data_IF_283635016381
#
_entry.id   IF_283635016381
#
_cell.length_a   1.000
_cell.length_b   1.000
_cell.length_c   1.000
_cell.angle_alpha   90.00
_cell.angle_beta   90.00
_cell.angle_gamma   90.00
#
_symmetry.space_group_name_H-M   'P 1'
#
loop_
_entity.id
_entity.type
_entity.pdbx_description
1 polymer ?
#
# COMPACT_ATOMS: atom_id res chain seq x y z
N UNK A 1 -41.32 -52.67 11.53
CA UNK A 1 -41.18 -52.58 10.06
C UNK A 1 -39.73 -52.06 9.98
N UNK A 2 -38.57 -52.10 9.27
CA UNK A 2 -37.98 -51.79 8.05
C UNK A 2 -37.83 -50.55 8.10
N UNK A 3 -36.47 -49.54 8.46
CA UNK A 3 -35.03 -49.56 7.97
C UNK A 3 -35.11 -48.40 6.77
N UNK A 4 -34.34 -47.25 6.94
CA UNK A 4 -33.21 -46.79 6.40
C UNK A 4 -33.51 -46.11 5.22
N UNK A 5 -32.29 -44.70 5.26
CA UNK A 5 -31.71 -44.51 3.83
C UNK A 5 -31.92 -43.00 3.23
N UNK A 6 -31.30 -41.95 3.99
CA UNK A 6 -29.80 -41.23 3.18
C UNK A 6 -30.57 -39.86 2.20
N UNK A 7 -30.64 -38.76 2.90
CA UNK A 7 -29.33 -38.15 2.47
C UNK A 7 -29.79 -36.23 1.21
N UNK A 8 -29.73 -35.38 1.77
CA UNK A 8 -29.27 -33.91 0.68
C UNK A 8 -30.53 -33.11 0.23
N UNK A 9 -29.95 -32.01 1.27
CA UNK A 9 -30.13 -30.55 0.56
C UNK A 9 -30.89 -29.68 0.57
N UNK A 10 -30.69 -28.22 1.31
CA UNK A 10 -30.81 -26.67 0.59
C UNK A 10 -31.97 -26.15 0.73
N UNK A 11 -31.62 -24.63 1.39
CA UNK A 11 -32.54 -23.31 0.69
C UNK A 11 -33.29 -22.93 1.12
N UNK A 12 -33.40 -22.40 2.86
CA UNK A 12 -34.52 -20.87 2.45
C UNK A 12 -33.71 -19.97 3.26
N UNK A 13 -33.11 -18.90 2.67
CA UNK A 13 -32.99 -17.99 2.72
C UNK A 13 -33.42 -17.03 3.70
N UNK A 14 -33.80 -15.99 4.82
CA UNK A 14 -34.55 -14.86 5.17
C UNK A 14 -33.96 -13.97 6.37
N UNK A 15 -32.65 -12.85 6.14
CA UNK A 15 -33.76 -11.50 6.70
C UNK A 15 -32.50 -11.48 8.11
N UNK A 16 -31.55 -11.89 8.21
CA UNK A 16 -30.42 -11.22 9.27
C UNK A 16 -29.39 -10.52 8.87
N UNK A 17 -28.63 -10.48 7.36
CA UNK A 17 -27.83 -10.20 6.62
C UNK A 17 -27.31 -8.81 6.74
N UNK A 18 -28.41 -7.67 6.71
CA UNK A 18 -28.27 -6.74 6.26
C UNK A 18 -28.76 -5.17 7.19
N UNK A 19 -28.37 -5.35 8.21
CA UNK A 19 -28.45 -4.15 9.20
C UNK A 19 -27.35 -3.85 9.78
N UNK A 20 -26.07 -5.31 9.80
CA UNK A 20 -24.82 -4.66 10.36
C UNK A 20 -23.95 -4.14 9.67
N UNK A 21 -24.11 -3.84 8.66
CA UNK A 21 -23.00 -3.26 7.92
C UNK A 21 -22.80 -1.60 7.80
N UNK A 22 -23.96 -0.81 9.11
CA UNK A 22 -24.24 0.16 8.98
C UNK A 22 -23.01 1.49 9.79
N UNK A 23 -22.73 0.75 10.74
CA UNK A 23 -22.18 0.98 12.20
C UNK A 23 -20.68 0.79 12.24
N UNK A 24 -19.67 0.23 11.95
CA UNK A 24 -18.67 -0.56 12.60
C UNK A 24 -17.03 0.51 12.41
N UNK A 25 -17.54 1.26 11.61
CA UNK A 25 -16.32 2.03 10.97
C UNK A 25 -16.45 3.30 11.10
N UNK A 26 -15.29 3.54 12.68
CA UNK A 26 -14.79 4.75 12.63
C UNK A 26 -13.35 4.57 13.89
N UNK A 27 -12.49 4.46 13.25
CA UNK A 27 -11.50 5.04 14.13
C UNK A 27 -11.73 6.37 14.83
N UNK A 28 -13.08 6.85 15.76
CA UNK A 28 -13.16 8.21 16.17
C UNK A 28 -14.09 7.89 17.19
N UNK A 29 -13.30 8.51 18.28
CA UNK A 29 -13.79 8.50 19.41
C UNK A 29 -15.85 8.31 19.44
N UNK A 30 -15.98 7.28 20.17
CA UNK A 30 -17.00 6.68 20.78
C UNK A 30 -17.06 5.98 21.59
N UNK A 31 -17.44 6.97 22.77
CA UNK A 31 -17.37 6.66 24.55
C UNK A 31 -15.81 5.86 24.77
N UNK A 32 -14.89 5.90 23.72
CA UNK A 32 -13.23 6.21 23.89
C UNK A 32 -12.92 4.17 24.40
N UNK A 33 -13.85 3.58 23.25
CA UNK A 33 -13.44 2.03 23.47
C UNK A 33 -13.59 1.63 21.70
N UNK A 34 -12.31 1.11 21.21
CA UNK A 34 -12.35 0.66 20.08
C UNK A 34 -12.71 -0.83 19.78
N UNK A 35 -13.81 -1.16 19.08
CA UNK A 35 -14.42 -2.14 18.98
C UNK A 35 -13.32 -3.23 17.80
N UNK A 36 -12.31 -4.18 18.63
CA UNK A 36 -11.63 -4.99 18.01
C UNK A 36 -12.35 -6.19 18.12
N UNK A 37 -13.29 -6.24 17.90
CA UNK A 37 -13.92 -7.58 17.44
C UNK A 37 -13.80 -8.04 15.38
N UNK A 38 -14.05 -6.73 15.38
CA UNK A 38 -13.89 -6.95 13.77
C UNK A 38 -12.42 -7.21 13.36
N UNK A 39 -11.47 -7.41 14.03
CA UNK A 39 -10.23 -7.42 13.91
C UNK A 39 -9.96 -9.46 13.39
N UNK A 40 -11.14 -9.71 14.43
CA UNK A 40 -11.07 -11.80 14.38
C UNK A 40 -10.88 -12.05 13.28
N UNK A 41 -11.45 -11.20 12.58
CA UNK A 41 -11.97 -11.70 11.01
C UNK A 41 -10.76 -11.89 9.73
N UNK A 42 -9.85 -10.77 10.01
CA UNK A 42 -8.73 -10.25 9.33
C UNK A 42 -7.32 -10.66 9.20
N UNK A 43 -7.56 -12.43 9.27
CA UNK A 43 -6.22 -13.34 9.70
C UNK A 43 -5.33 -13.03 8.44
N UNK A 44 -4.33 -12.70 8.29
CA UNK A 44 -3.57 -12.54 7.55
C UNK A 44 -2.39 -13.37 7.57
N UNK A 45 -1.73 -13.73 6.08
CA UNK A 45 -0.45 -14.85 6.06
C UNK A 45 1.03 -14.15 6.56
N UNK A 46 1.64 -14.81 7.57
CA UNK A 46 3.09 -14.50 7.66
C UNK A 46 3.72 -13.88 5.84
N UNK A 47 4.43 -13.28 5.93
CA UNK A 47 5.30 -12.52 4.98
C UNK A 47 6.78 -13.52 5.71
N UNK A 48 8.39 -13.82 4.63
CA UNK A 48 9.07 -14.46 4.97
C UNK A 48 9.85 -13.54 5.92
N UNK A 49 9.38 -12.33 6.19
CA UNK A 49 9.71 -11.42 7.54
C UNK A 49 9.20 -11.42 8.73
N UNK A 50 8.06 -12.62 8.87
CA UNK A 50 7.51 -13.09 9.87
C UNK A 50 6.15 -11.41 10.43
N UNK A 51 6.26 -10.05 9.25
CA UNK A 51 5.39 -8.96 10.00
C UNK A 51 3.49 -9.50 9.64
N UNK A 52 3.08 -9.01 9.86
CA UNK A 52 1.54 -9.03 9.96
C UNK A 52 0.91 -7.83 9.28
N UNK A 53 0.93 -7.90 7.77
CA UNK A 53 0.32 -7.47 6.76
C UNK A 53 -1.05 -7.62 6.35
N UNK A 54 -1.73 -6.17 6.90
CA UNK A 54 -3.34 -6.09 6.59
C UNK A 54 -4.20 -4.93 6.72
N UNK A 55 -5.37 -4.49 6.84
CA UNK A 55 -5.72 -3.05 6.77
C UNK A 55 -5.84 -2.51 8.42
N UNK A 56 -5.51 -3.23 9.55
CA UNK A 56 -5.53 -2.74 10.59
C UNK A 56 -3.85 -2.15 10.72
N UNK A 57 -2.80 -2.80 10.28
CA UNK A 57 -1.51 -2.56 10.23
C UNK A 57 -1.53 -1.02 9.83
N UNK A 58 -2.12 -0.70 8.87
CA UNK A 58 -2.05 0.42 8.33
C UNK A 58 -2.58 1.65 8.92
N UNK A 59 -4.17 1.16 9.74
CA UNK A 59 -4.76 1.69 10.22
C UNK A 59 -3.62 2.51 12.01
N UNK A 60 -3.22 1.47 12.68
CA UNK A 60 -2.40 1.24 13.81
C UNK A 60 -1.64 2.23 13.27
N UNK A 61 -0.86 1.80 11.98
CA UNK A 61 0.61 2.82 11.68
C UNK A 61 0.29 4.64 11.91
N UNK A 62 -0.79 4.31 10.63
CA UNK A 62 -1.07 5.96 10.48
C UNK A 62 -1.76 6.77 11.90
N UNK A 63 -2.15 5.71 12.71
CA UNK A 63 -2.58 6.78 14.04
C UNK A 63 -1.50 6.95 15.16
N UNK A 64 -0.30 5.75 14.46
CA UNK A 64 0.42 5.88 15.61
C UNK A 64 1.50 7.08 15.27
N UNK A 65 1.52 7.54 13.88
CA UNK A 65 2.32 8.27 12.61
C UNK A 65 2.01 9.75 13.50
N UNK A 66 0.66 9.89 13.24
CA UNK A 66 -0.03 11.23 13.94
C UNK A 66 0.18 11.38 15.26
N UNK A 67 -0.33 10.07 16.17
CA UNK A 67 -0.19 10.45 17.54
C UNK A 67 1.20 10.91 18.06
N UNK A 68 1.94 9.99 17.76
CA UNK A 68 4.00 10.38 17.82
C UNK A 68 4.27 11.96 17.26
N UNK A 69 3.67 12.21 16.17
CA UNK A 69 4.09 13.74 15.65
C UNK A 69 2.96 14.77 16.24
N UNK A 70 1.87 14.38 16.89
CA UNK A 70 1.56 15.41 17.89
C UNK A 70 2.16 15.38 19.44
N UNK A 71 2.47 14.48 19.79
CA UNK A 71 3.16 14.76 20.79
C UNK A 71 4.80 14.53 20.47
N UNK A 72 5.39 15.35 19.25
CA UNK A 72 6.38 16.05 19.19
C UNK A 72 7.71 15.33 18.53
N UNK A 73 7.20 14.18 18.16
CA UNK A 73 8.31 12.76 17.50
C UNK A 73 7.92 12.61 16.03
N UNK A 74 8.87 12.93 15.25
CA UNK A 74 8.63 12.38 14.10
C UNK A 74 9.42 11.66 13.57
N UNK A 75 9.01 10.59 12.74
CA UNK A 75 9.67 9.17 12.08
C UNK A 75 8.44 9.03 11.00
N UNK A 76 10.03 7.72 10.27
CA UNK A 76 9.42 7.69 9.07
C UNK A 76 9.71 5.79 8.94
N UNK A 77 8.70 5.17 8.43
CA UNK A 77 9.27 4.00 7.82
C UNK A 77 10.25 3.38 7.22
N UNK A 78 11.41 3.20 7.30
CA UNK A 78 12.42 2.80 6.79
C UNK A 78 13.05 1.26 6.01
N UNK A 79 12.99 1.49 4.91
CA UNK A 79 13.30 -0.26 4.83
C UNK A 79 14.91 -0.35 4.73
N UNK A 80 15.40 -0.95 5.76
CA UNK A 80 16.81 -0.84 5.76
C UNK A 80 17.21 -1.37 7.52
N UNK A 81 18.17 -2.21 7.42
CA UNK A 81 19.07 -3.07 8.60
C UNK A 81 19.36 -2.53 9.68
N UNK A 82 19.79 -0.59 9.55
CA UNK A 82 19.62 0.53 10.40
C UNK A 82 18.24 0.71 11.29
N UNK A 83 17.18 0.30 10.88
CA UNK A 83 16.16 0.51 11.46
C UNK A 83 15.83 0.24 12.59
N UNK A 84 15.43 1.24 13.37
CA UNK A 84 15.04 0.84 14.73
C UNK A 84 13.75 -0.17 14.57
N UNK A 85 13.10 -1.38 15.04
CA UNK A 85 12.66 -2.27 15.22
C UNK A 85 11.48 -1.90 16.19
N UNK A 86 10.30 -1.39 16.17
CA UNK A 86 9.25 -1.50 17.01
C UNK A 86 7.96 -2.80 16.90
N UNK A 87 8.47 -3.81 17.56
CA UNK A 87 7.62 -4.89 17.44
C UNK A 87 6.15 -4.49 18.45
N UNK A 88 5.14 -4.51 17.85
CA UNK A 88 3.69 -4.43 19.08
C UNK A 88 3.11 -5.71 19.16
N UNK A 89 3.14 -6.40 20.35
CA UNK A 89 2.65 -7.69 20.57
C UNK A 89 1.19 -7.45 21.28
N UNK A 90 0.65 -7.88 20.12
CA UNK A 90 -0.97 -8.20 20.21
C UNK A 90 -1.23 -9.50 21.16
N UNK A 91 -2.55 -9.59 22.33
CA UNK A 91 -2.93 -10.53 22.92
C UNK A 91 -4.68 -10.85 21.98
N UNK A 92 -5.23 -12.18 22.50
CA UNK A 92 -6.26 -12.33 22.10
C UNK A 92 -7.33 -10.74 22.30
N UNK A 93 -8.16 -10.54 21.29
CA UNK A 93 -9.33 -9.89 21.06
C UNK A 93 -8.73 -8.48 20.81
N UNK A 94 -7.26 -8.11 20.21
CA UNK A 94 -6.59 -6.86 19.62
C UNK A 94 -6.39 -6.23 20.34
N UNK A 95 -5.22 -6.50 22.02
CA UNK A 95 -5.41 -5.63 22.83
C UNK A 95 -3.47 -5.49 22.57
N UNK A 96 -2.81 -4.56 23.09
CA UNK A 96 -1.19 -4.62 22.93
C UNK A 96 -1.11 -5.68 24.45
N UNK A 97 -0.48 -6.27 24.19
CA UNK A 97 0.51 -7.62 25.14
C UNK A 97 1.83 -7.09 25.81
N UNK A 98 2.35 -6.27 24.75
CA UNK A 98 3.82 -5.74 25.29
C UNK A 98 4.04 -5.33 24.01
N UNK A 99 5.15 -4.36 24.11
CA UNK A 99 5.88 -3.45 22.86
C UNK A 99 7.59 -3.92 23.21
N UNK A 100 7.82 -4.22 22.51
CA UNK A 100 9.12 -4.75 22.04
C UNK A 100 9.80 -3.34 21.29
N UNK A 101 11.13 -3.24 21.44
CA UNK A 101 11.99 -2.41 20.05
C UNK A 101 13.37 -2.61 19.91
N UNK A 102 13.69 -3.05 18.91
CA UNK A 102 15.18 -3.45 19.01
C UNK A 102 15.79 -3.08 18.09
N UNK A 103 17.25 -2.53 17.97
CA UNK A 103 18.20 -2.42 17.12
C UNK A 103 19.02 -3.61 16.54
N UNK A 104 18.82 -4.15 15.26
CA UNK A 104 19.58 -4.97 14.54
C UNK A 104 20.88 -5.15 15.23
N UNK A 105 21.50 -4.42 15.55
CA UNK A 105 23.13 -4.60 16.13
C UNK A 105 23.06 -5.51 17.78
N UNK A 106 23.02 -6.32 17.89
CA UNK A 106 23.54 -7.70 18.90
C UNK A 106 22.66 -8.44 18.73
N UNK A 107 22.64 -9.84 18.04
CA UNK A 107 22.51 -10.82 18.34
C UNK A 107 24.13 -11.69 18.85
N UNK A 108 24.60 -11.30 19.99
CA UNK A 108 25.51 -11.96 20.94
C UNK A 108 24.54 -12.64 22.05
N UNK A 109 24.20 -13.81 22.52
CA UNK A 109 23.06 -14.34 23.56
C UNK A 109 23.40 -13.79 24.93
N UNK A 110 22.82 -14.41 25.58
CA UNK A 110 22.57 -15.63 26.66
C UNK A 110 21.29 -15.91 27.31
N UNK A 111 21.00 -16.15 28.28
CA UNK A 111 19.52 -16.58 28.55
C UNK A 111 19.69 -15.62 29.90
N UNK A 112 18.14 -15.17 30.04
CA UNK A 112 17.63 -14.44 31.02
C UNK A 112 18.61 -13.35 31.87
N UNK A 113 17.45 -12.39 31.66
CA UNK A 113 17.32 -10.97 32.20
C UNK A 113 18.14 -9.76 31.74
N UNK A 114 17.65 -9.10 30.76
CA UNK A 114 18.38 -7.61 30.58
C UNK A 114 18.93 -7.87 28.70
N UNK A 115 18.13 -7.68 27.86
CA UNK A 115 18.98 -7.38 26.25
C UNK A 115 19.51 -5.78 26.43
N UNK A 116 20.69 -5.54 26.62
CA UNK A 116 21.46 -4.57 26.29
C UNK A 116 21.15 -3.74 24.71
N UNK A 117 21.06 -2.62 24.26
CA UNK A 117 20.33 -2.82 22.94
C UNK A 117 21.96 -1.44 23.14
N UNK A 118 22.73 -2.32 22.01
CA UNK A 118 23.73 -1.21 21.54
C UNK A 118 23.21 -0.08 20.44
N UNK A 119 23.32 1.16 20.29
CA UNK A 119 22.73 2.14 19.55
C UNK A 119 23.76 2.31 18.14
N UNK A 120 23.39 2.27 17.37
CA UNK A 120 23.80 3.06 15.75
C UNK A 120 24.11 4.25 16.61
N UNK A 121 24.78 5.31 16.31
CA UNK A 121 25.44 6.52 16.89
C UNK A 121 24.42 7.86 16.42
N UNK A 122 23.42 7.38 15.42
CA UNK A 122 22.63 8.37 14.82
C UNK A 122 21.68 9.18 15.38
N UNK A 123 20.83 8.49 17.05
CA UNK A 123 19.76 8.70 17.68
C UNK A 123 19.97 10.27 18.47
N UNK A 124 19.30 11.55 18.69
CA UNK A 124 19.61 12.11 19.30
C UNK A 124 19.50 11.32 20.79
N UNK A 125 20.03 11.85 22.23
CA UNK A 125 20.10 11.66 23.44
C UNK A 125 18.04 11.90 23.75
N UNK A 126 17.52 10.82 24.26
CA UNK A 126 16.32 10.74 25.09
C UNK A 126 15.27 10.39 23.99
N UNK A 127 15.77 10.35 22.82
CA UNK A 127 14.96 9.51 21.90
C UNK A 127 14.02 8.55 21.97
N UNK A 128 14.77 7.26 22.54
CA UNK A 128 13.89 6.26 23.06
C UNK A 128 13.26 6.10 24.21
N UNK A 129 13.62 7.14 24.80
CA UNK A 129 12.39 7.56 26.38
C UNK A 129 11.20 8.04 26.16
N UNK A 130 11.45 9.33 24.61
CA UNK A 130 10.55 9.72 24.14
C UNK A 130 9.22 9.15 23.27
N UNK A 131 10.24 7.93 22.80
CA UNK A 131 9.38 7.33 21.78
C UNK A 131 8.72 6.39 22.30
N UNK A 132 8.80 5.51 23.67
CA UNK A 132 8.85 4.91 24.62
C UNK A 132 7.77 5.32 25.63
N UNK A 133 7.54 6.45 25.66
CA UNK A 133 6.18 7.33 26.40
C UNK A 133 5.69 7.27 25.72
N UNK A 134 5.51 7.97 24.17
CA UNK A 134 4.65 7.91 22.84
C UNK A 134 4.17 6.36 22.51
N UNK A 135 4.54 5.58 22.40
CA UNK A 135 3.72 4.51 21.84
C UNK A 135 3.22 3.44 23.63
N UNK A 136 3.64 4.32 25.15
CA UNK A 136 2.97 3.99 26.21
C UNK A 136 1.72 4.80 25.93
N UNK A 137 1.62 6.23 26.00
CA UNK A 137 0.39 6.74 25.97
C UNK A 137 -0.28 6.37 24.70
N UNK A 138 0.24 6.34 23.61
CA UNK A 138 -0.86 5.82 22.22
C UNK A 138 -1.73 4.50 22.78
N UNK A 139 -0.69 3.25 23.52
CA UNK A 139 -1.58 2.52 23.90
C UNK A 139 -2.44 2.80 24.65
N UNK A 140 -1.98 3.60 26.02
CA UNK A 140 -2.91 4.32 27.03
C UNK A 140 -4.34 4.60 26.41
N UNK A 141 -4.06 5.61 25.29
CA UNK A 141 -5.11 6.60 24.90
C UNK A 141 -6.12 5.44 24.16
N UNK A 142 -5.67 4.68 23.20
CA UNK A 142 -6.17 3.67 22.58
C UNK A 142 -6.69 2.55 23.40
N UNK A 143 -6.97 2.81 24.85
CA UNK A 143 -7.44 1.55 25.61
C UNK A 143 -7.10 0.10 25.25
N UNK A 144 -5.73 0.12 25.31
CA UNK A 144 -4.98 -1.35 24.46
C UNK A 144 -4.63 -2.02 26.12
N UNK A 145 -5.60 -2.48 26.23
CA UNK A 145 -5.22 -2.99 28.17
C UNK A 145 -4.14 -4.61 27.83
N UNK A 146 -3.35 -4.16 29.20
CA UNK A 146 -2.34 -5.19 28.73
C UNK A 146 -2.89 -6.98 30.06
N UNK A 147 -3.18 -7.80 29.43
CA UNK A 147 -3.48 -9.37 29.64
C UNK A 147 -2.46 -9.96 29.98
N UNK A 148 -2.10 -10.74 30.60
CA UNK A 148 -0.55 -11.91 30.55
C UNK A 148 -0.77 -13.35 29.58
N UNK A 149 0.29 -13.91 30.08
CA UNK A 149 0.69 -14.77 29.07
C UNK A 149 -0.18 -16.45 28.66
N UNK A 150 -0.92 -16.32 27.71
CA UNK A 150 -0.37 -17.52 27.04
C UNK A 150 -1.40 -17.59 25.48
N UNK A 151 -0.71 -18.42 24.68
CA UNK A 151 -0.82 -18.83 22.87
C UNK A 151 -0.64 -17.86 22.09
N UNK A 152 0.31 -17.82 20.98
CA UNK A 152 0.70 -17.71 19.85
C UNK A 152 0.33 -15.64 19.42
N UNK A 153 1.39 -15.21 19.25
CA UNK A 153 1.60 -13.66 19.42
C UNK A 153 2.01 -13.32 17.81
N UNK A 154 2.38 -11.75 17.44
CA UNK A 154 1.86 -11.83 16.07
C UNK A 154 2.58 -9.92 16.51
N UNK A 155 4.38 -9.98 15.91
CA UNK A 155 4.58 -8.86 16.40
C UNK A 155 4.42 -7.99 14.94
N UNK A 156 3.60 -6.52 15.66
CA UNK A 156 3.76 -6.03 14.27
C UNK A 156 5.11 -4.88 14.41
N UNK A 157 6.00 -5.44 13.68
CA UNK A 157 7.18 -5.05 13.42
C UNK A 157 7.25 -3.17 12.67
N UNK A 158 7.67 -2.16 13.16
CA UNK A 158 7.99 -1.37 12.28
C UNK A 158 9.69 -0.56 12.11
N UNK A 159 10.40 -0.35 10.97
CA UNK A 159 11.42 0.15 10.73
C UNK A 159 11.61 1.47 10.75
N UNK A 160 11.68 2.04 12.08
CA UNK A 160 12.04 3.77 12.12
C UNK A 160 13.50 4.24 11.76
N UNK A 161 13.22 5.26 11.15
CA UNK A 161 14.41 6.37 11.22
C UNK A 161 13.49 7.87 11.59
N UNK A 162 14.28 8.85 12.11
CA UNK A 162 14.12 9.95 12.26
C UNK A 162 13.99 10.68 10.95
N UNK A 163 12.71 11.54 10.54
CA UNK A 163 12.36 12.07 9.24
C UNK A 163 12.78 13.44 8.82
N UNK A 164 13.84 13.53 7.92
CA UNK A 164 14.25 14.47 7.24
C UNK A 164 13.36 15.07 6.80
N UNK A 165 13.79 16.69 6.97
CA UNK A 165 12.45 17.52 6.01
C UNK A 165 13.26 17.87 4.72
N UNK A 166 12.97 17.61 3.55
CA UNK A 166 13.65 18.35 2.64
C UNK A 166 12.51 19.12 1.55
N UNK A 167 12.86 20.10 1.39
CA UNK A 167 12.25 21.35 0.95
C UNK A 167 12.41 21.55 -0.79
N UNK A 168 11.43 21.77 -1.61
CA UNK A 168 11.58 22.20 -3.03
C UNK A 168 12.70 23.45 -3.07
N UNK A 169 13.78 22.97 -4.25
CA UNK A 169 14.54 24.75 -4.36
C UNK A 169 13.92 25.50 -4.82
N UNK A 170 14.40 26.51 -4.48
CA UNK A 170 13.15 27.86 -4.89
C UNK A 170 12.04 27.83 -4.15
N UNK A 171 10.76 27.10 -3.13
CA UNK A 171 9.98 27.38 -2.51
C UNK A 171 9.99 27.90 -1.35
N UNK A 172 8.86 28.35 -1.18
CA UNK A 172 8.99 29.13 -0.04
C UNK A 172 8.33 27.71 1.56
N UNK A 173 8.76 27.97 2.24
CA UNK A 173 9.26 27.11 3.02
C UNK A 173 8.97 27.43 4.55
N UNK A 174 8.69 28.18 5.21
CA UNK A 174 8.24 28.74 6.30
C UNK A 174 7.42 29.58 6.33
N UNK A 175 6.34 29.78 7.42
CA UNK A 175 5.02 30.66 7.39
C UNK A 175 5.84 32.05 7.83
N UNK A 176 7.37 32.21 8.24
CA UNK A 176 7.80 33.66 8.42
C UNK A 176 7.90 34.37 7.16
N UNK A 177 8.51 33.32 6.48
CA UNK A 177 9.07 33.90 4.80
C UNK A 177 7.56 34.32 3.81
N UNK A 178 6.48 33.16 4.17
CA UNK A 178 5.71 34.19 3.69
C UNK A 178 4.88 35.34 3.56
N UNK A 179 5.29 35.84 5.00
CA UNK A 179 4.78 37.05 5.57
C UNK A 179 4.91 38.05 5.07
N UNK A 180 6.67 38.20 4.34
CA UNK A 180 7.15 38.88 3.87
C UNK A 180 7.96 38.76 2.44
N UNK A 181 7.41 38.25 1.72
CA UNK A 181 7.51 37.69 -0.22
C UNK A 181 6.49 38.91 -0.55
N UNK A 182 6.91 39.07 -1.89
CA UNK A 182 5.43 39.69 -2.68
C UNK A 182 5.02 38.64 -3.14
N UNK A 183 3.80 38.48 -2.60
CA UNK A 183 2.81 37.30 -2.85
C UNK A 183 2.43 37.36 -4.27
N UNK A 184 2.49 37.94 -5.43
CA UNK A 184 3.06 38.15 -6.78
C UNK A 184 3.67 37.48 -7.63
N UNK A 185 5.10 37.21 -6.32
CA UNK A 185 6.18 36.49 -7.35
C UNK A 185 6.37 35.03 -6.99
N UNK A 186 5.41 34.86 -5.79
CA UNK A 186 5.15 33.26 -5.23
C UNK A 186 4.61 32.42 -6.42
N UNK A 187 5.15 31.19 -7.00
CA UNK A 187 4.90 30.30 -7.36
C UNK A 187 4.51 28.67 -7.33
N UNK A 188 5.88 28.25 -6.06
CA UNK A 188 5.87 27.51 -5.17
C UNK A 188 6.22 27.71 -3.59
N UNK A 189 5.00 27.06 -2.96
CA UNK A 189 5.05 27.20 -1.45
C UNK A 189 5.29 25.39 -1.04
N UNK A 190 6.21 25.38 -0.16
CA UNK A 190 6.23 23.73 0.60
C UNK A 190 6.24 24.09 2.25
N UNK A 191 5.11 23.95 2.50
CA UNK A 191 4.69 23.97 4.47
C UNK A 191 4.73 22.66 4.49
N UNK A 192 5.46 21.96 4.38
CA UNK A 192 5.30 20.24 4.51
C UNK A 192 6.10 20.27 6.04
N UNK A 193 5.70 19.23 7.10
CA UNK A 193 5.95 19.12 8.41
C UNK A 193 6.32 20.20 9.37
N UNK A 194 5.46 20.75 8.87
CA UNK A 194 5.16 22.35 9.49
C UNK A 194 4.70 22.38 11.13
N UNK A 195 3.72 20.86 11.60
CA UNK A 195 3.24 20.77 12.39
C UNK A 195 1.70 20.93 12.48
N UNK A 196 1.52 21.60 11.07
CA UNK A 196 0.13 22.62 10.90
C UNK A 196 -1.26 22.14 11.43
N UNK A 197 -1.87 22.43 12.43
CA UNK A 197 -3.37 21.92 12.44
C UNK A 197 -4.53 22.57 12.05
N UNK A 198 -4.32 24.12 11.16
CA UNK A 198 -5.15 24.65 10.86
C UNK A 198 -4.50 24.79 9.29
N UNK A 199 -5.47 25.37 8.70
CA UNK A 199 -4.59 25.20 6.80
C UNK A 199 -4.02 27.01 7.16
N UNK A 200 -2.95 27.27 6.55
CA UNK A 200 -2.73 28.51 6.71
C UNK A 200 -3.02 29.54 5.29
N UNK A 201 -4.01 30.44 5.91
CA UNK A 201 -4.60 31.24 5.17
C UNK A 201 -3.77 32.20 4.33
N UNK A 202 -2.44 32.42 4.52
CA UNK A 202 -1.54 33.44 3.89
C UNK A 202 -1.22 33.11 2.32
N UNK A 203 -1.45 31.32 2.39
CA UNK A 203 -1.42 31.19 1.08
C UNK A 203 -2.64 31.42 -0.04
N UNK A 204 -3.57 32.06 0.12
CA UNK A 204 -4.55 32.63 -0.84
C UNK A 204 -4.23 34.02 -1.09
N UNK A 205 -3.31 34.65 -0.37
CA UNK A 205 -2.34 36.13 -0.77
C UNK A 205 -1.63 35.80 -2.56
N UNK A 206 -1.05 34.29 -2.46
CA UNK A 206 -0.43 33.87 -3.94
C UNK A 206 -1.20 33.75 -4.93
N UNK A 207 -1.34 34.56 -5.82
CA UNK A 207 -2.46 34.70 -6.90
C UNK A 207 -1.73 33.51 -8.16
N UNK A 208 -0.04 33.28 -7.97
CA UNK A 208 0.85 33.00 -9.40
C UNK A 208 0.90 31.56 -8.89
N UNK A 209 0.45 30.89 -7.56
CA UNK A 209 0.78 29.73 -7.06
C UNK A 209 0.43 28.56 -7.78
N UNK A 210 1.39 28.14 -8.15
CA UNK A 210 1.44 26.65 -9.08
C UNK A 210 1.53 25.67 -8.46
N UNK A 211 2.42 24.98 -7.09
CA UNK A 211 2.33 24.22 -6.12
C UNK A 211 2.49 24.09 -4.63
N UNK A 212 1.78 23.64 -4.29
CA UNK A 212 1.27 23.59 -2.98
C UNK A 212 1.80 22.19 -2.61
N UNK A 213 3.17 22.56 -1.55
CA UNK A 213 2.53 20.83 -0.58
C UNK A 213 2.44 21.55 1.05
N UNK A 214 1.73 20.46 1.48
CA UNK A 214 1.39 20.55 2.74
C UNK A 214 1.49 19.25 3.25
N UNK A 215 1.83 18.49 2.96
CA UNK A 215 2.44 17.14 3.51
C UNK A 215 3.06 17.16 5.13
N UNK A 216 2.73 16.17 5.65
CA UNK A 216 2.74 15.66 7.00
C UNK A 216 2.47 16.86 8.02
N UNK A 217 1.03 17.29 7.90
CA UNK A 217 1.01 18.17 8.97
C UNK A 217 0.01 17.59 9.29
N UNK A 218 -0.99 18.21 10.27
CA UNK A 218 -2.04 17.62 11.45
C UNK A 218 -3.04 18.52 10.84
N UNK A 219 -3.49 18.86 9.62
CA UNK A 219 -4.57 18.87 8.74
C UNK A 219 -5.70 18.58 9.17
N UNK A 220 -6.83 18.70 9.34
CA UNK A 220 -8.03 18.16 9.15
C UNK A 220 -8.97 18.71 8.41
N UNK A 221 -9.25 19.71 7.89
CA UNK A 221 -10.09 20.52 6.89
C UNK A 221 -9.22 21.19 6.14
N UNK A 222 -9.74 21.38 5.34
CA UNK A 222 -9.35 22.24 3.81
C UNK A 222 -10.77 23.40 3.52
N UNK A 223 -10.20 24.40 3.36
CA UNK A 223 -11.18 25.74 3.01
C UNK A 223 -11.58 25.40 2.05
N UNK A 224 -12.80 26.10 1.42
CA UNK A 224 -12.97 26.05 -0.04
C UNK A 224 -12.59 27.04 -0.68
N UNK A 225 -11.89 27.69 0.07
CA UNK A 225 -11.41 29.59 -0.60
C UNK A 225 -9.91 27.78 -1.52
N UNK A 226 -9.19 27.15 -1.43
CA UNK A 226 -8.35 26.56 -1.84
C UNK A 226 -8.37 25.95 -3.40
N UNK A 227 -9.67 25.54 -3.58
CA UNK A 227 -10.17 24.76 -4.90
C UNK A 227 -10.36 26.16 -5.71
N UNK A 228 -10.27 27.81 -5.18
CA UNK A 228 -10.68 28.74 -6.15
C UNK A 228 -9.12 29.69 -6.90
N UNK A 229 -7.59 28.46 -6.02
CA UNK A 229 -6.58 28.43 -6.80
C UNK A 229 -6.70 28.22 -8.31
N UNK A 230 -6.76 29.73 -9.13
CA UNK A 230 -7.02 28.23 -10.61
C UNK A 230 -5.80 27.86 -11.35
N UNK A 231 -4.37 28.20 -10.87
CA UNK A 231 -3.12 29.09 -11.08
C UNK A 231 -2.22 27.57 -10.64
N UNK A 232 -3.09 26.90 -9.53
CA UNK A 232 -2.52 25.80 -8.87
C UNK A 232 -2.34 24.57 -9.84
N UNK A 233 -1.02 23.46 -10.57
CA UNK A 233 -0.73 22.70 -10.87
C UNK A 233 -0.56 21.48 -9.99
N UNK A 234 0.06 21.61 -9.11
CA UNK A 234 0.41 20.34 -8.70
C UNK A 234 0.06 20.98 -6.67
N UNK A 235 -0.93 20.34 -6.07
CA UNK A 235 -1.11 19.98 -5.09
C UNK A 235 -0.84 18.97 -3.99
N UNK A 236 -0.12 18.75 -2.83
CA UNK A 236 0.21 17.75 -1.97
C UNK A 236 -0.55 17.73 -0.43
N UNK A 237 -1.57 17.03 -0.56
CA UNK A 237 -1.84 17.23 0.87
C UNK A 237 -1.81 15.62 1.85
N UNK A 238 -0.81 15.28 1.47
CA UNK A 238 -0.39 13.40 1.82
C UNK A 238 -0.29 13.55 3.72
N UNK A 239 -0.40 12.52 4.18
CA UNK A 239 -0.24 12.13 5.28
C UNK A 239 -0.94 13.60 6.80
N UNK A 240 -1.87 13.92 6.30
CA UNK A 240 -2.96 14.88 7.01
C UNK A 240 -4.21 13.63 7.70
N UNK A 241 -4.96 14.41 8.46
CA UNK A 241 -6.45 14.11 8.54
C UNK A 241 -7.74 14.18 7.94
N UNK A 242 -7.11 14.71 6.63
CA UNK A 242 -8.52 15.26 5.87
C UNK A 242 -9.50 13.98 5.48
N UNK A 243 -10.68 14.31 5.13
CA UNK A 243 -12.22 13.41 5.13
C UNK A 243 -12.43 14.01 3.61
N UNK A 244 -13.61 13.59 3.64
CA UNK A 244 -14.09 13.65 2.00
C UNK A 244 -14.75 14.79 1.85
N UNK A 245 -15.50 15.46 3.22
CA UNK A 245 -16.42 16.84 3.44
C UNK A 245 -15.27 17.79 3.05
N UNK A 246 -13.62 17.71 2.99
CA UNK A 246 -13.09 18.78 2.34
C UNK A 246 -12.78 19.33 0.84
N UNK A 247 -13.07 18.01 0.20
CA UNK A 247 -12.78 17.84 -1.34
C UNK A 247 -13.92 18.42 -1.72
N UNK A 248 -14.44 19.97 -2.10
CA UNK A 248 -15.37 20.69 -2.25
C UNK A 248 -14.86 21.21 -4.33
N UNK A 249 -14.47 19.95 -4.91
CA UNK A 249 -13.89 20.88 -6.14
C UNK A 249 -14.48 21.70 -7.26
N UNK A 250 -14.17 23.25 -7.27
CA UNK A 250 -14.65 23.81 -8.66
C UNK A 250 -13.80 22.98 -9.81
N UNK A 251 -14.80 23.62 -11.50
CA UNK A 251 -14.12 23.52 -12.15
C UNK A 251 -13.16 24.10 -12.94
N UNK A 252 -11.99 23.36 -12.69
CA UNK A 252 -10.62 23.82 -12.62
C UNK A 252 -10.00 22.97 -14.02
N UNK A 253 -9.23 23.47 -14.56
CA UNK A 253 -8.16 23.53 -15.81
C UNK A 253 -6.67 23.20 -15.70
N UNK A 254 -6.35 23.38 -14.51
CA UNK A 254 -4.47 23.98 -14.66
C UNK A 254 -4.34 22.69 -13.45
N UNK A 255 -4.84 22.17 -12.44
CA UNK A 255 -4.50 20.92 -11.47
C UNK A 255 -4.23 19.69 -12.17
N UNK A 256 -3.05 19.41 -12.31
CA UNK A 256 -2.32 18.54 -13.38
C UNK A 256 -2.47 17.04 -12.25
N UNK A 257 -1.49 17.13 -11.01
CA UNK A 257 -1.35 16.31 -9.61
C UNK A 257 -1.99 16.35 -8.59
N UNK A 258 -2.65 15.93 -7.77
CA UNK A 258 -3.44 15.76 -6.43
C UNK A 258 -3.11 14.73 -5.63
N UNK A 259 -1.85 14.76 -4.80
CA UNK A 259 -1.71 13.97 -3.68
C UNK A 259 -2.04 13.85 -2.33
N UNK A 260 -3.63 13.34 -1.99
CA UNK A 260 -4.08 12.88 -1.28
C UNK A 260 -4.31 11.54 -0.13
N UNK A 261 -2.73 10.98 -0.53
CA UNK A 261 -2.09 9.59 0.44
C UNK A 261 -2.10 10.07 1.95
N UNK A 262 -2.43 8.65 2.81
CA UNK A 262 -2.50 8.72 3.81
C UNK A 262 -3.22 9.92 5.07
N UNK A 263 -4.41 10.00 4.40
CA UNK A 263 -5.59 10.97 4.61
C UNK A 263 -7.36 9.73 5.67
N UNK A 264 -7.76 10.25 5.71
CA UNK A 264 -8.94 9.74 5.92
C UNK A 264 -10.13 9.68 4.95
N UNK A 265 -10.12 9.71 3.60
CA UNK A 265 -10.73 8.88 2.49
C UNK A 265 -11.60 8.50 2.65
N UNK A 266 -12.62 7.92 2.07
CA UNK A 266 -13.44 6.85 1.88
C UNK A 266 -14.04 6.46 0.83
N UNK A 267 -13.63 7.49 0.16
CA UNK A 267 -14.54 7.38 -1.53
C UNK A 267 -13.53 8.18 -2.17
N UNK A 268 -13.43 8.30 -3.65
CA UNK A 268 -13.20 9.05 -4.34
C UNK A 268 -14.23 10.47 -4.54
N UNK A 269 -14.25 11.38 -4.37
CA UNK A 269 -14.70 12.66 -4.13
C UNK A 269 -15.67 12.85 -5.84
N UNK A 270 -16.67 12.75 -5.54
CA UNK A 270 -18.38 13.05 -6.73
C UNK A 270 -17.53 13.75 -7.44
N UNK A 271 -17.30 15.08 -7.21
CA UNK A 271 -17.30 15.89 -8.23
C UNK A 271 -15.68 16.37 -8.49
N UNK A 272 -14.68 15.37 -8.41
CA UNK A 272 -13.47 15.10 -8.54
C UNK A 272 -13.20 15.07 -10.59
N UNK A 273 -14.40 14.62 -11.17
CA UNK A 273 -14.21 15.50 -12.58
C UNK A 273 -14.48 16.46 -13.18
N UNK A 274 -14.25 17.12 -12.09
CA UNK A 274 -14.53 18.90 -12.79
C UNK A 274 -13.10 19.13 -12.72
N UNK A 275 -11.99 18.45 -12.28
CA UNK A 275 -10.94 18.54 -12.41
C UNK A 275 -10.39 18.24 -13.86
N UNK A 276 -10.23 19.03 -14.93
CA UNK A 276 -10.62 18.66 -16.16
C UNK A 276 -9.22 18.24 -16.70
N UNK A 277 -7.98 18.82 -15.92
CA UNK A 277 -6.63 18.29 -16.56
C UNK A 277 -5.98 17.53 -15.16
N UNK A 278 -6.74 16.53 -14.61
CA UNK A 278 -6.03 15.89 -13.81
C UNK A 278 -5.53 14.49 -14.06
N UNK A 279 -4.11 14.50 -14.38
CA UNK A 279 -3.58 13.59 -14.63
C UNK A 279 -3.06 12.62 -13.70
N UNK A 280 -2.87 12.29 -12.62
CA UNK A 280 -2.34 11.96 -11.19
C UNK A 280 -3.11 12.37 -10.05
N UNK A 281 -3.81 11.31 -9.69
CA UNK A 281 -4.48 10.80 -8.58
C UNK A 281 -4.06 10.32 -7.55
N UNK A 282 -3.61 10.11 -6.20
CA UNK A 282 -3.06 9.93 -5.26
C UNK A 282 -3.46 9.09 -3.98
N UNK A 283 -4.43 8.13 -3.81
CA UNK A 283 -5.16 7.88 -2.88
C UNK A 283 -4.76 6.66 -2.16
N UNK A 284 -3.48 6.45 -2.45
CA UNK A 284 -3.19 5.27 -1.28
C UNK A 284 -3.08 5.50 0.30
N UNK A 285 -3.36 4.19 0.69
CA UNK A 285 -3.24 4.58 2.58
C UNK A 285 -4.37 5.38 2.88
N UNK A 286 -5.77 5.35 2.15
CA UNK A 286 -6.65 5.73 2.74
C UNK A 286 -7.67 4.91 2.97
N UNK A 287 -9.19 4.93 3.42
CA UNK A 287 -9.63 4.44 3.98
C UNK A 287 -11.09 3.97 3.19
N UNK A 288 -10.78 3.41 1.66
CA UNK A 288 -11.67 3.85 0.62
C UNK A 288 -12.63 2.69 0.62
N UNK A 289 -13.52 2.17 1.59
CA UNK A 289 -14.52 1.56 1.88
C UNK A 289 -15.95 1.54 0.93
N UNK A 290 -16.42 2.85 0.65
CA UNK A 290 -17.49 3.50 -0.44
C UNK A 290 -17.27 2.89 -1.67
N UNK A 291 -15.61 2.61 -2.45
CA UNK A 291 -15.09 2.94 -3.63
C UNK A 291 -16.09 1.47 -4.88
N UNK A 292 -16.01 0.87 -3.80
CA UNK A 292 -16.84 -0.65 -4.35
C UNK A 292 -18.09 -0.72 -4.92
N UNK A 293 -18.51 0.06 -5.05
CA UNK A 293 -20.50 0.69 -4.92
C UNK A 293 -20.50 1.70 -5.59
N UNK A 294 -19.29 2.71 -5.37
CA UNK A 294 -19.36 3.94 -6.46
C UNK A 294 -19.32 4.30 -7.42
N UNK A 295 -20.40 5.38 -8.09
CA UNK A 295 -20.43 5.67 -9.75
C UNK A 295 -19.39 6.45 -9.94
N UNK A 296 -18.30 6.16 -10.82
CA UNK A 296 -17.45 6.84 -11.62
C UNK A 296 -17.73 7.81 -12.77
N UNK A 297 -17.45 8.76 -12.77
CA UNK A 297 -17.49 9.74 -13.92
C UNK A 297 -16.27 9.80 -14.43
N UNK A 298 -16.35 10.08 -16.26
CA UNK A 298 -15.21 9.91 -16.72
C UNK A 298 -14.49 10.91 -16.49
N UNK A 299 -13.05 10.55 -16.29
CA UNK A 299 -11.76 11.52 -15.76
C UNK A 299 -10.61 11.51 -17.31
N UNK A 300 -10.80 12.16 -18.48
CA UNK A 300 -10.51 12.10 -20.34
C UNK A 300 -9.22 12.14 -19.84
N UNK A 301 -8.20 12.91 -18.60
CA UNK A 301 -6.90 13.70 -18.50
C UNK A 301 -5.93 12.61 -17.73
N UNK A 302 -6.90 11.49 -16.82
CA UNK A 302 -6.42 10.84 -15.91
C UNK A 302 -5.61 9.48 -16.48
N UNK A 303 -4.41 9.78 -16.24
CA UNK A 303 -3.18 8.35 -16.30
C UNK A 303 -3.29 7.80 -15.37
N UNK A 304 -2.59 8.00 -14.31
CA UNK A 304 -1.98 7.62 -12.82
C UNK A 304 -2.95 7.79 -11.86
N UNK A 305 -3.49 6.27 -11.33
CA UNK A 305 -4.52 6.07 -10.51
C UNK A 305 -3.79 5.28 -9.31
N UNK A 306 -3.47 5.65 -7.90
CA UNK A 306 -2.91 5.02 -7.06
C UNK A 306 -4.32 4.82 -5.81
N UNK A 307 -4.15 3.55 -5.47
CA UNK A 307 -4.75 3.00 -5.21
C UNK A 307 -4.10 2.22 -3.98
N UNK A 308 -2.80 2.05 -4.05
CA UNK A 308 -2.10 1.24 -2.51
C UNK A 308 -2.68 1.41 -1.45
N UNK A 309 -3.16 0.19 -0.76
CA UNK A 309 -3.30 -0.28 0.40
C UNK A 309 -4.29 0.99 0.69
N UNK A 310 -5.52 0.58 0.03
CA UNK A 310 -6.79 1.06 -0.16
C UNK A 310 -8.01 0.69 1.22
N UNK A 311 -7.46 -0.64 1.46
CA UNK A 311 -8.64 -1.29 2.03
C UNK A 311 -9.88 -1.94 1.13
N UNK A 312 -8.96 -2.01 -0.22
CA UNK A 312 -10.22 -2.73 -1.21
C UNK A 312 -9.95 -4.32 -0.37
N UNK A 313 -11.77 -4.83 -0.92
CA UNK A 313 -11.67 -6.02 -0.77
C UNK A 313 -12.04 -6.74 -2.16
N UNK A 314 -12.64 -5.47 -2.90
CA UNK A 314 -13.47 -6.41 -4.17
C UNK A 314 -12.64 -5.08 -5.17
N UNK A 315 -12.47 -5.28 -6.60
CA UNK A 315 -11.86 -4.75 -7.90
C UNK A 315 -13.20 -3.14 -7.73
N UNK A 316 -12.98 -2.28 -7.81
CA UNK A 316 -14.11 -1.21 -8.05
C UNK A 316 -14.57 -1.16 -8.97
N UNK A 317 -15.89 -1.26 -9.69
CA UNK A 317 -16.43 -1.13 -10.74
C UNK A 317 -16.67 -0.10 -10.90
N UNK A 318 -16.45 0.73 -12.44
CA UNK A 318 -16.20 2.23 -12.49
C UNK A 318 -14.58 2.97 -12.60
N UNK A 319 -13.48 2.18 -12.51
CA UNK A 319 -12.51 2.20 -12.97
C UNK A 319 -12.54 2.42 -14.55
N UNK A 320 -13.01 1.15 -14.82
CA UNK A 320 -12.96 1.29 -16.60
C UNK A 320 -13.39 2.52 -17.20
N UNK A 321 -13.81 3.70 -16.08
CA UNK A 321 -14.62 4.72 -17.02
C UNK A 321 -13.76 5.74 -17.39
N UNK A 322 -11.82 5.85 -16.68
CA UNK A 322 -11.05 6.05 -17.01
C UNK A 322 -10.53 5.74 -17.99
N UNK A 323 -11.02 5.92 -19.70
CA UNK A 323 -9.97 5.20 -20.62
C UNK A 323 -8.74 5.67 -20.72
N UNK A 324 -8.36 6.62 -20.58
CA UNK A 324 -6.32 7.11 -20.54
C UNK A 324 -5.75 6.57 -19.70
N UNK A 325 -6.13 6.40 -18.65
CA UNK A 325 -5.73 5.09 -17.72
C UNK A 325 -4.51 4.57 -18.24
N UNK A 326 -2.84 5.06 -17.91
CA UNK A 326 -2.21 4.23 -18.16
C UNK A 326 -1.14 3.76 -17.27
N UNK A 327 -1.62 3.89 -15.77
CA UNK A 327 -1.03 3.38 -14.54
C UNK A 327 -2.10 2.92 -13.36
N UNK A 328 -2.18 1.70 -13.59
CA UNK A 328 -3.09 1.49 -12.10
C UNK A 328 -2.32 0.97 -10.92
N UNK A 329 -2.37 1.48 -9.63
CA UNK A 329 -1.66 0.49 -8.44
C UNK A 329 -2.92 -0.11 -7.64
N UNK A 330 -2.87 -1.13 -7.84
CA UNK A 330 -3.91 -1.56 -6.53
C UNK A 330 -3.14 -2.44 -5.62
N UNK A 331 -2.16 -2.61 -5.66
CA UNK A 331 -0.96 -2.85 -4.87
C UNK A 331 -1.17 -2.99 -3.11
N UNK A 332 -1.23 -4.19 -2.29
CA UNK A 332 -1.22 -4.11 -0.66
C UNK A 332 -3.15 -3.87 -0.62
N UNK A 333 -3.58 -4.76 -1.07
CA UNK A 333 -4.94 -4.57 -0.91
C UNK A 333 -5.75 -6.01 -0.46
N UNK A 334 -6.75 -6.47 -0.66
CA UNK A 334 -7.53 -7.63 -0.44
C UNK A 334 -8.48 -8.01 -0.94
N UNK A 335 -8.02 -7.97 -2.55
CA UNK A 335 -8.67 -8.45 -3.82
C UNK A 335 -8.89 -9.65 -3.90
N UNK A 336 -10.06 -10.05 -4.13
CA UNK A 336 -9.83 -11.78 -4.39
C UNK A 336 -9.77 -12.09 -5.88
N UNK A 337 -10.51 -11.33 -6.51
CA UNK A 337 -11.25 -11.40 -7.84
C UNK A 337 -10.70 -9.82 -8.55
N UNK A 338 -10.17 -10.05 -9.81
CA UNK A 338 -9.85 -9.19 -10.96
C UNK A 338 -11.11 -9.00 -11.61
N UNK A 339 -11.48 -7.89 -11.99
CA UNK A 339 -12.87 -7.97 -13.22
C UNK A 339 -12.27 -7.98 -14.09
N UNK A 340 -13.02 -8.93 -15.11
CA UNK A 340 -12.71 -8.66 -16.41
C UNK A 340 -13.01 -7.86 -17.42
N UNK A 341 -13.50 -6.66 -16.58
CA UNK A 341 -13.56 -5.23 -17.09
C UNK A 341 -12.14 -4.12 -16.88
N UNK A 342 -11.19 -4.66 -16.79
CA UNK A 342 -9.95 -4.54 -16.67
C UNK A 342 -9.45 -3.93 -17.65
N UNK A 343 -9.91 -4.77 -18.58
CA UNK A 343 -9.56 -4.86 -20.19
C UNK A 343 -10.17 -3.54 -21.29
N UNK A 344 -10.84 -2.84 -20.47
CA UNK A 344 -11.43 -1.90 -21.25
C UNK A 344 -10.31 -0.71 -20.67
N UNK A 345 -9.29 0.02 -20.02
CA UNK A 345 -8.23 0.03 -19.78
C UNK A 345 -7.22 0.06 -21.15
N UNK A 346 -7.61 0.70 -22.65
CA UNK A 346 -6.97 -0.13 -23.75
C UNK A 346 -5.56 0.63 -23.49
N UNK A 347 -5.19 1.91 -22.64
CA UNK A 347 -4.18 2.86 -22.49
C UNK A 347 -2.94 2.17 -21.34
N UNK A 348 -3.55 1.50 -20.49
CA UNK A 348 -2.37 0.86 -19.37
C UNK A 348 -1.38 0.30 -19.93
N UNK A 349 -0.10 0.73 -19.11
CA UNK A 349 1.03 0.29 -19.37
C UNK A 349 1.12 -0.35 -17.96
N UNK A 350 0.89 -0.04 -17.30
CA UNK A 350 1.26 -0.55 -15.61
C UNK A 350 0.24 -0.87 -14.61
N UNK A 351 0.48 -2.27 -14.65
CA UNK A 351 -0.72 -2.59 -13.52
C UNK A 351 -0.03 -3.52 -12.41
N UNK A 352 -0.50 -3.08 -11.25
CA UNK A 352 0.34 -3.27 -9.94
C UNK A 352 -1.40 -3.82 -8.96
N UNK A 353 -0.96 -5.06 -8.81
CA UNK A 353 -1.98 -6.09 -8.15
C UNK A 353 -1.15 -6.96 -7.21
N UNK A 354 0.09 -6.88 -6.54
CA UNK A 354 0.67 -7.26 -5.88
C UNK A 354 0.10 -7.30 -4.54
N UNK A 355 0.75 -8.31 -3.73
CA UNK A 355 0.04 -8.63 -1.96
C UNK A 355 -1.41 -8.40 -2.11
N UNK A 356 -1.98 -9.16 -2.91
CA UNK A 356 -3.31 -9.66 -2.74
C UNK A 356 -3.67 -10.51 -2.50
N UNK A 357 -4.84 -10.45 -2.60
CA UNK A 357 -5.68 -12.86 -2.40
C UNK A 357 -6.18 -13.25 -3.84
N UNK A 358 -5.39 -12.41 -4.50
CA UNK A 358 -6.11 -13.24 -5.93
C UNK A 358 -5.77 -14.96 -6.15
N UNK A 359 -6.60 -15.43 -6.64
CA UNK A 359 -6.69 -16.88 -6.84
C UNK A 359 -6.53 -17.17 -8.31
N UNK A 360 -6.60 -16.02 -9.34
CA UNK A 360 -6.81 -15.92 -10.58
C UNK A 360 -6.77 -14.67 -11.80
N UNK A 361 -6.05 -14.63 -12.74
CA UNK A 361 -6.51 -13.36 -13.39
C UNK A 361 -7.35 -13.35 -14.50
N UNK A 362 -8.00 -12.29 -15.06
CA UNK A 362 -9.22 -12.63 -15.68
C UNK A 362 -8.37 -12.82 -17.05
N UNK A 363 -9.17 -13.70 -18.26
CA UNK A 363 -8.43 -14.45 -19.74
C UNK A 363 -8.63 -13.16 -20.57
N UNK A 364 -9.51 -11.85 -20.07
CA UNK A 364 -9.58 -10.49 -20.89
C UNK A 364 -8.15 -9.83 -20.87
N UNK A 365 -7.39 -10.30 -19.22
CA UNK A 365 -6.13 -9.58 -18.86
C UNK A 365 -4.92 -9.61 -20.80
N UNK A 366 -5.14 -10.26 -21.04
CA UNK A 366 -4.53 -10.39 -23.04
C UNK A 366 -4.99 -9.66 -23.75
N UNK A 367 -5.79 -8.25 -23.70
CA UNK A 367 -6.23 -7.75 -24.25
C UNK A 367 -5.86 -6.68 -23.76
N UNK A 368 -5.31 -6.33 -22.94
CA UNK A 368 -4.33 -5.20 -22.33
C UNK A 368 -3.04 -4.78 -23.75
N UNK A 369 -3.34 -4.63 -24.84
CA UNK A 369 -2.22 -4.44 -25.65
C UNK A 369 -1.17 -3.70 -25.63
N UNK A 370 -1.27 -2.88 -24.56
CA UNK A 370 -0.32 -1.63 -23.91
C UNK A 370 0.32 -1.90 -22.73
N UNK A 371 -0.21 -3.06 -22.13
CA UNK A 371 0.22 -3.76 -20.64
C UNK A 371 2.16 -3.76 -21.14
N UNK A 372 2.59 -3.56 -20.69
CA UNK A 372 4.39 -3.69 -20.37
C UNK A 372 4.96 -4.50 -19.40
N UNK A 373 4.07 -3.76 -17.78
CA UNK A 373 4.80 -3.87 -16.86
C UNK A 373 3.54 -4.82 -15.80
N UNK A 374 3.52 -5.86 -15.25
CA UNK A 374 2.37 -6.64 -14.46
C UNK A 374 3.33 -6.79 -12.91
N UNK A 375 2.89 -6.28 -11.99
CA UNK A 375 3.30 -7.22 -10.49
C UNK A 375 2.14 -7.90 -10.20
N UNK A 376 1.90 -9.04 -10.25
CA UNK A 376 1.18 -9.99 -9.42
C UNK A 376 1.99 -10.83 -8.05
N UNK A 377 2.68 -10.29 -7.91
CA UNK A 377 3.52 -11.11 -6.73
C UNK A 377 2.88 -11.21 -5.15
N UNK A 378 3.21 -12.24 -4.49
CA UNK A 378 2.34 -12.13 -3.16
C UNK A 378 1.00 -12.75 -3.09
N UNK A 379 0.24 -13.12 -4.07
CA UNK A 379 -0.88 -13.61 -4.12
C UNK A 379 -0.86 -15.12 -3.85
N UNK A 380 -2.15 -15.62 -4.66
CA UNK A 380 -2.60 -17.26 -4.99
C UNK A 380 -2.83 -18.14 -5.98
N UNK A 381 -2.05 -16.96 -7.26
CA UNK A 381 -2.26 -17.77 -8.65
C UNK A 381 -1.70 -18.89 -8.65
N UNK A 382 -2.03 -20.16 -9.63
CA UNK A 382 -1.97 -20.93 -9.74
C UNK A 382 -1.62 -21.49 -11.58
N UNK A 383 -2.23 -20.77 -12.10
CA UNK A 383 -1.89 -20.29 -13.31
C UNK A 383 -2.06 -18.60 -13.83
N UNK A 384 -1.45 -18.52 -15.13
CA UNK A 384 -1.84 -16.98 -15.64
C UNK A 384 -2.75 -17.50 -17.13
N UNK A 385 -3.73 -16.29 -17.51
CA UNK A 385 -4.25 -16.82 -18.51
C UNK A 385 -3.00 -16.11 -19.50
N UNK A 386 -4.06 -15.83 -20.74
CA UNK A 386 -3.48 -15.27 -22.01
C UNK A 386 -2.69 -13.64 -21.74
N UNK A 387 -1.69 -13.38 -21.51
CA UNK A 387 -0.64 -12.28 -21.45
C UNK A 387 -0.73 -11.21 -23.20
N UNK A 388 -0.70 -9.85 -22.38
CA UNK A 388 -0.49 -9.01 -23.82
C UNK A 388 1.18 -9.23 -24.12
N UNK A 389 1.16 -9.28 -25.53
CA UNK A 389 2.41 -9.75 -26.25
C UNK A 389 3.47 -8.21 -26.05
N UNK A 390 3.15 -7.59 -25.51
CA UNK A 390 4.08 -6.37 -25.09
C UNK A 390 4.19 -6.42 -23.87
N UNK A 391 4.35 -7.10 -22.53
CA UNK A 391 5.18 -7.18 -21.62
C UNK A 391 6.36 -7.28 -21.85
N UNK A 392 7.45 -7.01 -21.17
CA UNK A 392 8.40 -7.17 -21.06
C UNK A 392 9.03 -7.29 -19.64
N UNK A 393 8.27 -6.71 -18.85
CA UNK A 393 8.05 -6.74 -17.29
C UNK A 393 7.01 -7.74 -16.19
N UNK A 394 7.40 -8.67 -16.05
CA UNK A 394 6.54 -9.87 -15.07
C UNK A 394 7.12 -10.23 -14.00
N UNK A 395 6.42 -10.18 -12.77
CA UNK A 395 7.00 -9.99 -11.22
C UNK A 395 5.32 -11.14 -11.13
N UNK A 396 5.67 -12.27 -10.63
CA UNK A 396 4.75 -13.33 -10.73
C UNK A 396 5.24 -14.09 -9.25
N UNK A 397 6.29 -13.59 -8.33
CA UNK A 397 6.97 -14.16 -7.23
C UNK A 397 5.82 -14.43 -6.55
N UNK A 398 6.43 -15.53 -5.13
CA UNK A 398 5.46 -15.63 -3.94
C UNK A 398 4.09 -15.82 -4.30
N UNK A 399 3.90 -17.04 -5.21
CA UNK A 399 2.22 -17.07 -5.49
C UNK A 399 2.59 -19.07 -6.08
N UNK A 400 1.68 -19.90 -6.54
CA UNK A 400 1.52 -21.37 -6.30
C UNK A 400 2.16 -21.88 -7.33
N UNK A 401 2.35 -21.46 -8.49
CA UNK A 401 3.01 -22.03 -9.83
C UNK A 401 3.87 -22.99 -9.68
N UNK A 402 3.50 -24.52 -10.09
CA UNK A 402 3.46 -25.81 -9.53
C UNK A 402 4.61 -25.84 -11.03
N UNK A 403 4.10 -25.50 -12.15
CA UNK A 403 5.15 -25.19 -13.34
C UNK A 403 5.14 -23.84 -13.75
N UNK A 404 6.31 -23.95 -14.68
CA UNK A 404 6.20 -22.26 -15.90
C UNK A 404 4.68 -22.14 -16.54
N UNK A 405 4.31 -21.01 -16.40
CA UNK A 405 3.18 -21.12 -17.24
C UNK A 405 3.65 -21.16 -18.38
N UNK A 406 3.23 -21.66 -19.87
CA UNK A 406 3.52 -21.69 -21.00
C UNK A 406 3.63 -20.33 -21.83
N UNK A 407 2.50 -19.40 -21.47
CA UNK A 407 2.27 -18.13 -21.96
C UNK A 407 3.60 -17.02 -22.19
N UNK A 408 4.10 -17.44 -20.77
CA UNK A 408 5.37 -16.59 -20.78
C UNK A 408 6.77 -17.01 -21.50
N UNK A 409 6.42 -17.99 -22.38
CA UNK A 409 7.12 -18.30 -23.81
C UNK A 409 6.63 -17.49 -25.42
N UNK A 410 5.63 -17.31 -24.81
CA UNK A 410 5.04 -16.58 -25.89
C UNK A 410 5.41 -14.66 -25.63
N UNK A 411 5.62 -14.63 -24.86
CA UNK A 411 6.44 -12.73 -24.87
C UNK A 411 7.42 -12.57 -25.22
N UNK A 412 7.37 -11.63 -26.97
CA UNK A 412 8.41 -11.92 -27.16
C UNK A 412 9.40 -11.59 -26.72
N UNK A 413 8.72 -9.86 -25.91
CA UNK A 413 9.98 -9.07 -25.53
C UNK A 413 10.02 -8.57 -23.72
N UNK A 414 10.14 -10.17 -23.62
CA UNK A 414 10.27 -10.42 -22.07
C UNK A 414 11.36 -10.00 -21.63
N UNK A 415 11.75 -9.19 -20.58
CA UNK A 415 13.04 -8.27 -20.44
C UNK A 415 13.57 -8.83 -19.11
N UNK A 416 12.65 -9.02 -18.08
CA UNK A 416 13.11 -9.61 -16.69
C UNK A 416 11.79 -10.22 -16.53
N UNK A 417 11.70 -11.16 -15.30
CA UNK A 417 11.08 -12.18 -14.51
C UNK A 417 11.28 -12.28 -13.65
N UNK A 418 10.61 -12.26 -12.70
CA UNK A 418 10.56 -12.76 -11.54
C UNK A 418 9.14 -13.97 -11.02
N UNK A 419 9.80 -15.41 -10.82
CA UNK A 419 9.36 -16.34 -10.06
C UNK A 419 9.11 -17.08 -9.20
N UNK A 420 9.74 -16.20 -8.44
CA UNK A 420 10.67 -16.40 -7.73
C UNK A 420 9.62 -16.98 -6.08
N UNK A 421 9.79 -18.15 -4.92
CA UNK A 421 8.96 -18.56 -4.13
C UNK A 421 7.71 -19.16 -4.51
N UNK A 422 7.89 -19.93 -5.13
CA UNK A 422 7.04 -20.34 -6.16
C UNK A 422 6.68 -22.11 -5.73
N UNK A 423 6.27 -22.73 -6.10
CA UNK A 423 6.12 -24.06 -6.05
C UNK A 423 6.57 -25.28 -7.26
N UNK A 424 7.82 -24.89 -8.22
CA UNK A 424 8.22 -25.24 -9.17
C UNK A 424 8.75 -26.95 -9.19
N UNK A 425 8.48 -27.68 -9.64
CA UNK A 425 9.07 -29.24 -9.48
C UNK A 425 9.63 -30.03 -10.43
N UNK A 426 9.61 -29.00 -11.60
CA UNK A 426 10.62 -29.27 -12.84
C UNK A 426 11.27 -28.01 -13.30
N UNK A 427 12.56 -28.79 -14.17
CA UNK A 427 13.40 -27.57 -14.37
C UNK A 427 12.72 -26.56 -15.52
N UNK A 428 12.47 -25.56 -15.66
CA UNK A 428 11.78 -24.23 -16.71
C UNK A 428 12.64 -24.27 -17.59
N UNK A 429 13.14 -25.55 -18.94
CA UNK A 429 13.98 -25.38 -19.78
C UNK A 429 13.49 -24.81 -20.83
N UNK A 430 12.12 -24.46 -21.10
CA UNK A 430 11.40 -23.45 -21.82
C UNK A 430 12.03 -21.91 -21.93
N UNK A 431 12.46 -21.55 -20.81
CA UNK A 431 13.00 -20.14 -20.43
C UNK A 431 14.44 -19.94 -21.18
N UNK A 432 14.71 -21.08 -21.48
CA UNK A 432 16.09 -20.80 -22.44
C UNK A 432 15.54 -20.45 -24.06
N UNK A 433 14.65 -19.94 -24.25
CA UNK A 433 13.72 -19.91 -25.55
C UNK A 433 13.65 -18.31 -25.71
N UNK A 434 13.89 -17.83 -24.51
CA UNK A 434 13.61 -16.60 -24.28
C UNK A 434 15.02 -15.52 -24.71
N UNK A 435 14.89 -14.90 -25.90
CA UNK A 435 16.03 -14.46 -26.31
C UNK A 435 16.13 -12.77 -25.77
N UNK A 436 15.38 -12.36 -25.32
CA UNK A 436 15.40 -10.73 -24.76
C UNK A 436 15.52 -10.86 -23.40
N UNK A 437 15.61 -12.08 -22.87
CA UNK A 437 15.17 -12.25 -21.46
C UNK A 437 16.99 -11.72 -20.48
N UNK A 438 17.25 -10.53 -19.59
CA UNK A 438 18.06 -10.50 -19.16
C UNK A 438 18.08 -10.16 -17.68
N UNK A 439 17.18 -10.50 -17.05
CA UNK A 439 16.91 -10.88 -15.86
C UNK A 439 15.80 -11.58 -15.22
N UNK A 440 15.75 -12.47 -14.01
CA UNK A 440 15.52 -13.82 -13.71
C UNK A 440 15.30 -14.36 -12.51
N UNK A 441 14.28 -14.05 -11.80
CA UNK A 441 14.39 -14.70 -10.25
C UNK A 441 13.87 -15.72 -10.29
N UNK A 442 14.08 -16.96 -9.80
CA UNK A 442 13.66 -18.31 -9.40
C UNK A 442 14.11 -19.09 -8.32
N UNK A 443 15.02 -18.28 -7.41
CA UNK A 443 14.80 -18.23 -5.73
C UNK A 443 13.70 -19.19 -5.36
N UNK A 444 14.09 -20.12 -4.19
CA UNK A 444 13.05 -20.91 -3.18
C UNK A 444 11.53 -21.30 -3.89
N UNK A 445 12.35 -22.13 -4.82
CA UNK A 445 11.27 -23.25 -5.58
C UNK A 445 11.94 -24.72 -5.30
N UNK A 446 11.19 -25.74 -5.18
CA UNK A 446 11.54 -27.14 -4.89
C UNK A 446 12.67 -27.66 -6.05
N UNK A 447 12.34 -27.26 -7.32
CA UNK A 447 13.30 -27.90 -8.48
C UNK A 447 14.54 -27.35 -7.72
N UNK A 448 15.07 -26.45 -7.25
CA UNK A 448 16.38 -26.42 -6.47
C UNK A 448 16.63 -27.20 -5.67
N UNK A 449 16.22 -27.55 -4.93
CA UNK A 449 16.83 -28.52 -3.53
C UNK A 449 16.61 -30.12 -3.98
N UNK A 450 15.29 -30.46 -4.32
CA UNK A 450 15.14 -31.84 -5.00
C UNK A 450 16.28 -32.84 -5.31
N UNK A 451 16.67 -33.78 -4.89
CA UNK A 451 17.54 -34.47 -6.05
C UNK A 451 17.90 -34.72 -6.96
N UNK A 452 16.60 -34.83 -7.55
CA UNK A 452 16.03 -35.41 -8.91
C UNK A 452 16.35 -34.55 -10.00
N UNK A 453 16.83 -33.11 -9.30
CA UNK A 453 16.73 -32.09 -10.66
C UNK A 453 17.26 -31.18 -10.07
N UNK A 454 18.12 -31.14 -9.38
CA UNK A 454 19.29 -30.15 -8.44
C UNK A 454 19.92 -29.63 -9.26
N UNK A 455 21.05 -31.01 -9.75
CA UNK A 455 21.75 -30.83 -10.96
C UNK A 455 21.59 -30.33 -12.26
N UNK A 456 20.33 -30.63 -12.96
CA UNK A 456 19.74 -30.44 -14.20
C UNK A 456 19.54 -28.75 -14.38
N UNK A 457 18.91 -28.44 -12.68
CA UNK A 457 18.73 -26.99 -12.46
C UNK A 457 19.46 -26.07 -12.81
N UNK A 458 21.17 -26.74 -11.83
CA UNK A 458 21.94 -26.01 -11.70
C UNK A 458 22.84 -25.94 -13.15
N UNK A 459 22.63 -26.79 -14.20
CA UNK A 459 23.21 -26.90 -15.27
C UNK A 459 22.53 -25.91 -16.03
N UNK A 460 21.09 -25.71 -16.00
CA UNK A 460 20.20 -24.84 -16.69
C UNK A 460 20.30 -23.24 -16.40
N UNK A 461 20.89 -22.94 -14.94
CA UNK A 461 21.40 -21.46 -14.62
C UNK A 461 22.28 -21.31 -14.90
N UNK A 462 23.42 -21.84 -15.27
CA UNK A 462 24.81 -22.19 -16.16
C UNK A 462 24.23 -21.53 -17.57
N UNK A 463 23.52 -21.99 -18.08
CA UNK A 463 23.37 -22.40 -19.91
C UNK A 463 22.54 -20.57 -19.86
N UNK A 464 21.86 -20.65 -18.91
CA UNK A 464 21.25 -18.92 -18.88
C UNK A 464 22.38 -17.78 -18.82
N UNK A 465 23.23 -18.09 -17.58
CA UNK A 465 24.20 -16.99 -17.82
C UNK A 465 25.27 -16.68 -18.89
N UNK A 466 25.50 -18.26 -19.29
CA UNK A 466 26.31 -18.06 -20.21
C UNK A 466 26.32 -17.43 -21.41
N UNK A 467 24.79 -16.89 -21.44
CA UNK A 467 24.25 -16.04 -22.58
C UNK A 467 24.21 -14.75 -22.09
N UNK A 468 24.56 -14.23 -21.13
CA UNK A 468 24.34 -13.04 -20.41
C UNK A 468 23.47 -12.49 -19.37
N UNK A 469 22.47 -13.89 -19.30
CA UNK A 469 21.40 -13.55 -18.38
C UNK A 469 21.22 -13.59 -16.75
N UNK A 470 21.37 -12.17 -15.99
CA UNK A 470 21.45 -12.53 -14.52
C UNK A 470 20.29 -13.23 -13.90
N UNK A 471 21.13 -14.19 -13.29
CA UNK A 471 20.09 -15.12 -12.51
C UNK A 471 20.13 -14.69 -10.87
N UNK A 472 19.14 -14.66 -10.68
CA UNK A 472 18.58 -14.67 -8.97
C UNK A 472 18.31 -15.42 -8.37
#
# INVERSE_FOLDING_TARGET
MRLLTVLFLFITVSSYAQVEVMNMYQFEKKNGVVDLSTMRRLRGRRTTFGQWNGPSRNKIWQSLKVFALENGLDFEEYDSDLALNISVEMGPEGFIKSLLYMTRETMEGSSEDTYRVRYDDNYPDGFEEKLRTILFDFAREYRMHSVSLNSEFYPLSYNLKMSERKVEPGAISTLEEAMIVDPLSVKSVDFSNLKLREFPEIIFSFENLEKLDLTQNLLKEVPRKLWKLDNLKYLNLSRNQIGNDDFNFRRNKNLVSLNIQYNRVTEIPDNIHRLRSLSDLLLGNNFLTSLESQKMKAMPSLKTLNLYNAELVRYPEGIETFENLEELDLYYNALNILSPEIAKLQHLKTLAVSNNRLWKLPEELGQLYNLQTLYAHHNKLETLPSLSPSVTYLDIGYNRFQKLPEVIIELPDIYELDISNNRLKEVPEMLKNLEKLENIFLSDNPVQDEPKTKSAFQEFIVDLESRGVNVR
#
